data_IF_266197892487
#
_entry.id   IF_266197892487
#
_cell.length_a   1.000
_cell.length_b   1.000
_cell.length_c   1.000
_cell.angle_alpha   90.00
_cell.angle_beta   90.00
_cell.angle_gamma   90.00
#
_symmetry.space_group_name_H-M   'P 1'
#
loop_
_entity.id
_entity.type
_entity.pdbx_description
1 polymer ?
#
# COMPACT_ATOMS: atom_id res chain seq x y z
N UNK A 1 -7.19 36.04 -5.48
CA UNK A 1 -7.82 35.70 -4.45
C UNK A 1 -6.70 35.03 -3.68
N UNK A 2 -7.55 34.05 -2.70
CA UNK A 2 -6.26 32.82 -2.31
C UNK A 2 -6.42 32.02 -2.93
N UNK A 3 -5.42 30.89 -3.87
CA UNK A 3 -5.09 29.80 -4.60
C UNK A 3 -6.46 28.76 -4.59
N UNK A 4 -6.97 28.58 -3.75
CA UNK A 4 -7.99 27.52 -3.15
C UNK A 4 -8.79 28.27 -3.86
N UNK A 5 -9.61 29.36 -3.75
CA UNK A 5 -10.79 29.84 -4.76
C UNK A 5 -10.44 30.10 -6.11
N UNK A 6 -9.02 30.14 -6.51
CA UNK A 6 -9.32 30.69 -7.45
C UNK A 6 -9.24 29.21 -9.14
N UNK A 7 -8.79 28.42 -8.04
CA UNK A 7 -8.57 26.93 -8.28
C UNK A 7 -9.99 26.46 -8.20
N UNK A 8 -10.78 26.75 -7.57
CA UNK A 8 -12.03 26.55 -7.33
C UNK A 8 -13.04 26.75 -8.69
N UNK A 9 -12.75 28.13 -8.69
CA UNK A 9 -13.58 28.83 -9.51
C UNK A 9 -13.25 28.05 -11.12
N UNK A 10 -12.00 27.81 -11.17
CA UNK A 10 -11.16 26.87 -12.56
C UNK A 10 -12.35 25.91 -12.62
N UNK A 11 -12.63 25.02 -11.49
CA UNK A 11 -12.76 24.04 -11.83
C UNK A 11 -14.28 24.32 -12.53
N UNK A 12 -14.97 24.75 -11.66
CA UNK A 12 -16.43 25.46 -12.03
C UNK A 12 -16.61 26.35 -13.25
N UNK A 13 -16.00 26.58 -14.19
CA UNK A 13 -15.36 27.45 -15.41
C UNK A 13 -15.48 26.37 -16.38
N UNK A 14 -14.84 24.91 -16.19
CA UNK A 14 -14.22 23.82 -16.73
C UNK A 14 -15.61 23.01 -16.82
N UNK A 15 -15.97 22.68 -15.56
CA UNK A 15 -17.21 22.07 -15.71
C UNK A 15 -18.62 22.18 -16.43
N UNK A 16 -18.76 23.68 -16.46
CA UNK A 16 -19.73 24.25 -17.41
C UNK A 16 -21.27 23.58 -16.80
N UNK A 17 -21.32 23.46 -15.66
CA UNK A 17 -22.67 23.57 -15.19
C UNK A 17 -22.58 22.60 -14.13
N UNK A 18 -23.76 21.96 -13.12
CA UNK A 18 -23.48 21.48 -11.95
C UNK A 18 -22.37 20.38 -12.05
N UNK A 19 -21.83 20.13 -10.73
CA UNK A 19 -20.94 18.75 -10.73
C UNK A 19 -20.36 18.35 -9.56
N UNK A 20 -20.29 17.43 -8.70
CA UNK A 20 -19.66 16.70 -8.04
C UNK A 20 -18.37 16.37 -8.16
N UNK A 21 -17.18 17.22 -6.82
CA UNK A 21 -16.53 16.30 -6.16
C UNK A 21 -15.77 15.17 -6.35
N UNK A 22 -15.05 14.30 -6.75
CA UNK A 22 -14.48 12.85 -6.49
C UNK A 22 -13.30 12.85 -5.85
N UNK A 23 -13.02 12.16 -4.98
CA UNK A 23 -12.18 12.32 -3.38
C UNK A 23 -11.66 10.66 -4.00
N UNK A 24 -10.18 10.91 -3.93
CA UNK A 24 -9.41 9.46 -3.86
C UNK A 24 -10.06 8.84 -2.42
N UNK A 25 -10.30 7.30 -2.67
CA UNK A 25 -10.50 6.95 -1.58
C UNK A 25 -9.35 6.31 -0.73
N UNK A 26 -8.58 5.98 -1.39
CA UNK A 26 -7.03 5.41 -0.56
C UNK A 26 -5.96 6.16 -1.10
N UNK A 27 -4.46 6.07 -0.21
CA UNK A 27 -3.34 6.43 -0.34
C UNK A 27 -3.38 7.74 0.84
N UNK A 28 -2.52 8.58 0.10
CA UNK A 28 -1.98 9.78 1.46
C UNK A 28 -2.89 11.12 0.61
N UNK A 29 -3.18 11.11 -0.77
CA UNK A 29 -3.91 12.42 -0.90
C UNK A 29 -5.17 11.95 -1.24
N UNK A 30 -5.86 12.24 -0.32
CA UNK A 30 -7.47 12.03 -0.08
C UNK A 30 -8.22 12.91 -0.37
N UNK A 31 -7.77 14.81 -0.21
CA UNK A 31 -8.01 15.94 -0.80
C UNK A 31 -9.25 16.39 -1.96
N UNK A 32 -10.06 17.15 -1.98
CA UNK A 32 -10.66 17.27 -3.36
C UNK A 32 -9.91 17.92 -4.38
N UNK A 33 -8.53 18.69 -3.83
CA UNK A 33 -8.03 19.31 -4.92
C UNK A 33 -6.37 19.01 -3.95
N UNK A 34 -5.91 18.08 -5.17
CA UNK A 34 -4.29 17.73 -4.62
C UNK A 34 -3.49 18.64 -4.81
N UNK A 35 -2.59 18.97 -4.23
CA UNK A 35 -1.21 20.37 -4.54
C UNK A 35 -0.28 18.97 -4.31
N UNK A 36 0.75 19.43 -5.37
CA UNK A 36 1.94 18.74 -5.59
C UNK A 36 2.69 19.33 -6.45
N UNK A 37 3.82 19.91 -6.31
CA UNK A 37 4.80 20.88 -7.16
C UNK A 37 5.36 18.98 -7.75
N UNK A 38 5.10 19.19 -9.22
CA UNK A 38 4.99 18.49 -10.49
C UNK A 38 6.08 18.20 -11.43
N UNK A 39 6.47 19.92 -11.58
CA UNK A 39 7.67 19.82 -12.19
C UNK A 39 9.44 20.62 -11.52
N UNK A 40 9.34 20.75 -10.37
CA UNK A 40 10.01 21.00 -9.49
C UNK A 40 10.85 22.49 -9.45
N UNK A 41 9.95 23.23 -9.70
CA UNK A 41 9.78 24.96 -9.73
C UNK A 41 10.03 25.31 -8.27
N UNK A 42 9.01 24.71 -7.35
CA UNK A 42 9.07 25.01 -5.82
C UNK A 42 7.63 25.65 -5.99
N UNK A 43 6.63 26.06 -6.99
CA UNK A 43 5.30 26.20 -6.74
C UNK A 43 4.56 24.69 -7.05
N UNK A 44 3.11 24.51 -6.24
CA UNK A 44 2.52 23.39 -6.73
C UNK A 44 1.61 23.49 -7.77
N UNK A 45 1.37 22.33 -8.71
CA UNK A 45 0.27 22.39 -9.50
C UNK A 45 -0.87 21.45 -8.93
N UNK A 46 -2.23 21.82 -9.60
CA UNK A 46 -3.35 21.30 -8.72
C UNK A 46 -3.99 20.33 -9.11
N UNK A 47 -4.29 19.20 -8.78
CA UNK A 47 -5.01 18.24 -9.37
C UNK A 47 -6.26 18.12 -8.85
N UNK A 48 -7.36 17.92 -9.73
CA UNK A 48 -9.05 17.95 -9.23
C UNK A 48 -9.71 16.69 -9.92
N UNK A 49 -10.55 16.26 -9.00
CA UNK A 49 -11.39 15.09 -9.89
C UNK A 49 -13.21 15.75 -9.77
N UNK A 50 -13.97 15.45 -10.94
CA UNK A 50 -15.12 15.65 -10.43
C UNK A 50 -16.05 15.14 -11.76
N UNK A 51 -17.32 15.44 -11.40
CA UNK A 51 -18.54 13.95 -12.18
C UNK A 51 -19.20 15.37 -12.58
N UNK A 52 -19.50 15.21 -14.04
CA UNK A 52 -20.85 16.25 -14.40
C UNK A 52 -21.85 15.25 -13.61
N UNK A 53 -22.93 16.68 -13.25
CA UNK A 53 -24.83 15.94 -12.66
C UNK A 53 -25.22 15.17 -13.70
N UNK A 54 -25.94 13.58 -13.26
CA UNK A 54 -25.94 12.97 -14.10
C UNK A 54 -25.44 12.10 -15.03
N UNK A 55 -24.18 12.58 -15.30
CA UNK A 55 -23.26 11.14 -15.68
C UNK A 55 -23.02 10.35 -14.72
N UNK A 56 -22.78 8.58 -14.74
CA UNK A 56 -22.37 8.32 -13.67
C UNK A 56 -21.51 6.80 -14.01
N UNK A 57 -20.83 7.15 -15.71
CA UNK A 57 -19.54 6.47 -15.84
C UNK A 57 -18.51 6.94 -15.99
N UNK A 58 -18.50 8.58 -16.01
CA UNK A 58 -17.08 9.31 -16.12
C UNK A 58 -17.06 9.95 -15.29
N UNK A 59 -15.49 10.21 -14.85
CA UNK A 59 -15.08 11.03 -14.35
C UNK A 59 -13.88 11.70 -14.92
N UNK A 60 -14.01 12.95 -14.39
CA UNK A 60 -12.78 14.34 -15.22
C UNK A 60 -11.85 14.33 -14.16
N UNK A 61 -10.61 14.03 -14.41
CA UNK A 61 -9.27 14.88 -13.89
C UNK A 61 -8.82 15.87 -14.60
N UNK A 62 -8.70 17.13 -13.40
CA UNK A 62 -8.08 18.66 -13.81
C UNK A 62 -6.58 18.44 -13.28
N UNK A 63 -5.84 18.30 -14.61
CA UNK A 63 -4.66 19.25 -14.05
C UNK A 63 -4.26 20.62 -13.81
N UNK A 64 -3.86 21.66 -13.07
CA UNK A 64 -3.85 23.07 -13.57
C UNK A 64 -2.62 23.55 -12.76
N UNK A 65 -1.91 24.71 -13.13
CA UNK A 65 -1.05 25.19 -12.90
C UNK A 65 -0.80 26.67 -12.64
N UNK A 66 -0.05 27.34 -11.41
CA UNK A 66 -0.12 28.75 -11.49
C UNK A 66 0.75 29.20 -12.56
N UNK A 67 0.49 30.47 -13.43
CA UNK A 67 1.02 30.93 -14.61
C UNK A 67 1.58 32.26 -13.70
N UNK A 68 2.05 32.81 -13.15
CA UNK A 68 1.96 34.34 -12.84
C UNK A 68 1.48 35.08 -11.27
N UNK A 69 1.27 34.26 -10.74
CA UNK A 69 -0.21 34.69 -10.05
C UNK A 69 -1.75 34.66 -10.70
N UNK A 70 -2.09 33.43 -11.70
CA UNK A 70 -3.25 33.02 -12.23
C UNK A 70 -3.33 31.58 -12.59
N UNK A 71 -4.19 30.94 -12.05
CA UNK A 71 -4.51 29.74 -12.57
C UNK A 71 -4.98 29.05 -14.13
N UNK A 72 -4.25 28.16 -14.96
CA UNK A 72 -4.79 27.55 -15.73
C UNK A 72 -4.80 26.85 -15.76
N UNK A 73 -5.57 26.10 -16.66
CA UNK A 73 -5.65 24.65 -16.66
C UNK A 73 -4.85 24.16 -17.76
N UNK A 74 -3.85 23.09 -17.67
CA UNK A 74 -2.92 22.10 -17.85
C UNK A 74 -3.57 21.31 -19.24
N UNK A 75 -4.89 20.65 -18.42
CA UNK A 75 -5.38 19.45 -19.12
C UNK A 75 -6.63 19.15 -18.83
N UNK A 76 -7.44 18.19 -19.32
CA UNK A 76 -8.85 17.66 -18.61
C UNK A 76 -8.87 16.44 -19.32
N UNK A 77 -8.80 15.14 -18.02
CA UNK A 77 -8.68 13.84 -19.01
C UNK A 77 -10.04 13.45 -18.36
N UNK A 78 -10.71 12.68 -19.32
CA UNK A 78 -12.08 11.93 -19.02
C UNK A 78 -11.95 10.48 -19.28
N UNK A 79 -11.92 10.00 -17.89
CA UNK A 79 -11.82 8.43 -18.11
C UNK A 79 -13.22 7.79 -17.68
N UNK A 80 -13.50 6.42 -18.40
CA UNK A 80 -14.74 5.95 -17.66
C UNK A 80 -14.52 4.75 -16.67
N UNK A 81 -14.62 5.67 -15.43
CA UNK A 81 -14.85 5.12 -14.28
C UNK A 81 -15.73 4.88 -13.45
N UNK A 82 -16.36 4.31 -12.14
CA UNK A 82 -17.00 4.18 -11.17
C UNK A 82 -16.19 5.29 -10.45
N UNK A 83 -14.87 5.58 -9.68
CA UNK A 83 -14.74 6.07 -8.20
C UNK A 83 -12.94 6.16 -9.43
N UNK A 84 -12.55 7.31 -8.26
CA UNK A 84 -10.93 7.53 -8.19
C UNK A 84 -10.43 6.44 -6.73
N UNK A 85 -9.54 5.41 -7.27
CA UNK A 85 -9.20 4.72 -5.63
C UNK A 85 -7.98 5.08 -5.14
N UNK A 86 -6.76 5.66 -5.66
CA UNK A 86 -5.78 6.20 -5.39
C UNK A 86 -5.06 7.63 -5.97
N UNK A 87 -4.47 8.61 -5.69
CA UNK A 87 -3.14 9.42 -6.73
C UNK A 87 -1.81 9.29 -5.54
N UNK A 88 -1.08 8.31 -6.29
CA UNK A 88 0.55 9.19 -5.83
C UNK A 88 1.50 9.68 -6.76
N UNK A 89 2.64 9.93 -6.48
CA UNK A 89 3.05 10.89 -7.13
C UNK A 89 4.51 10.21 -7.11
N UNK A 90 5.74 9.62 -8.49
CA UNK A 90 6.42 9.30 -8.68
C UNK A 90 7.45 10.02 -9.42
N UNK A 91 8.93 10.20 -9.00
CA UNK A 91 10.00 10.57 -10.46
C UNK A 91 10.59 9.24 -10.95
N UNK A 92 9.77 8.42 -11.94
CA UNK A 92 9.85 7.91 -13.06
C UNK A 92 11.10 7.47 -14.06
N UNK A 93 11.16 8.53 -13.95
CA UNK A 93 12.34 9.05 -15.43
C UNK A 93 13.35 10.15 -14.92
N UNK A 94 13.41 9.95 -13.53
CA UNK A 94 14.75 10.33 -13.03
C UNK A 94 14.90 12.07 -13.58
N UNK A 95 14.20 12.70 -13.84
CA UNK A 95 14.74 14.24 -14.13
C UNK A 95 14.27 14.94 -12.80
N UNK A 96 13.52 14.76 -11.88
CA UNK A 96 13.11 15.54 -10.91
C UNK A 96 11.58 16.06 -10.80
N UNK A 97 11.16 15.69 -11.83
CA UNK A 97 9.93 16.09 -12.06
C UNK A 97 9.25 14.80 -11.25
N UNK A 98 7.72 15.08 -11.25
CA UNK A 98 6.92 14.24 -10.34
C UNK A 98 5.72 13.49 -11.62
N UNK A 99 5.96 12.01 -12.14
CA UNK A 99 4.44 11.68 -12.59
C UNK A 99 4.06 11.59 -11.31
N UNK A 100 2.42 11.98 -12.31
CA UNK A 100 1.30 11.55 -11.20
C UNK A 100 0.45 9.83 -12.00
N UNK A 101 0.34 8.87 -10.87
CA UNK A 101 -0.22 7.95 -10.91
C UNK A 101 -1.81 8.07 -10.50
N UNK A 102 -2.74 7.82 -11.36
CA UNK A 102 -4.06 7.34 -11.11
C UNK A 102 -4.46 6.40 -11.06
N UNK A 103 -5.17 6.00 -9.91
CA UNK A 103 -6.22 4.57 -9.48
C UNK A 103 -7.26 4.69 -9.73
N UNK A 104 -7.90 4.00 -11.13
CA UNK A 104 -9.13 4.41 -11.29
C UNK A 104 -9.67 3.13 -10.96
N UNK A 105 -10.89 3.04 -10.25
CA UNK A 105 -11.99 1.78 -9.90
C UNK A 105 -12.72 1.67 -10.72
N UNK A 106 -12.46 0.29 -10.82
CA UNK A 106 -13.13 -0.78 -12.22
C UNK A 106 -14.87 -1.22 -11.23
N UNK A 107 -15.36 -2.32 -12.44
CA UNK A 107 -16.58 -2.49 -11.99
C UNK A 107 -16.36 -4.19 -10.99
N UNK A 108 -15.15 -4.20 -11.52
CA UNK A 108 -15.04 -5.17 -10.28
C UNK A 108 -14.35 -5.22 -9.36
N UNK A 109 -14.59 -5.64 -7.90
CA UNK A 109 -14.27 -5.52 -6.81
C UNK A 109 -12.54 -5.83 -6.61
N UNK A 110 -11.61 -4.95 -5.92
CA UNK A 110 -10.17 -4.98 -5.47
C UNK A 110 -9.78 -4.90 -7.19
N UNK A 111 -9.94 -4.72 -8.16
CA UNK A 111 -9.29 -4.73 -9.47
C UNK A 111 -9.52 -3.12 -9.53
N UNK A 112 -8.64 -2.37 -9.72
CA UNK A 112 -8.26 -0.80 -9.84
C UNK A 112 -7.12 -0.77 -11.61
N UNK A 113 -7.40 -0.18 -12.13
CA UNK A 113 -6.73 0.65 -13.46
C UNK A 113 -6.02 1.76 -13.01
N UNK A 114 -4.52 1.33 -13.28
CA UNK A 114 -3.36 2.19 -12.94
C UNK A 114 -3.18 3.35 -14.71
N UNK A 115 -3.21 4.71 -14.20
CA UNK A 115 -2.99 5.83 -15.55
C UNK A 115 -1.37 6.16 -14.62
N UNK A 116 -0.86 6.78 -15.08
CA UNK A 116 0.37 7.86 -15.58
C UNK A 116 0.32 8.86 -16.34
N UNK A 117 0.91 9.90 -15.78
CA UNK A 117 0.57 10.98 -16.41
C UNK A 117 1.71 11.99 -16.23
N UNK A 118 2.53 12.43 -16.87
CA UNK A 118 3.53 13.60 -16.80
C UNK A 118 3.36 15.02 -17.23
N UNK A 119 3.54 15.40 -16.09
CA UNK A 119 3.22 17.36 -16.88
C UNK A 119 4.76 18.04 -16.99
N UNK A 120 4.47 19.07 -17.74
CA UNK A 120 5.60 19.98 -17.89
C UNK A 120 5.73 21.29 -18.86
N UNK A 121 5.79 21.98 -18.25
CA UNK A 121 6.07 23.39 -19.53
C UNK A 121 4.36 24.09 -19.76
N UNK A 122 3.81 24.07 -18.61
CA UNK A 122 2.03 23.98 -18.58
C UNK A 122 1.21 23.24 -19.21
N UNK A 123 1.36 21.87 -19.86
CA UNK A 123 1.18 21.01 -20.70
C UNK A 123 1.00 19.40 -19.64
N UNK A 124 -0.01 18.94 -20.25
CA UNK A 124 0.50 17.31 -19.23
C UNK A 124 -0.50 16.08 -20.06
N UNK A 125 0.71 15.17 -20.26
CA UNK A 125 0.38 13.79 -21.29
C UNK A 125 0.15 12.86 -20.78
N UNK A 126 -0.79 11.99 -21.30
CA UNK A 126 -1.16 10.44 -20.62
C UNK A 126 0.12 9.85 -21.18
N UNK A 127 0.81 8.99 -20.17
CA UNK A 127 1.70 7.93 -20.64
C UNK A 127 0.94 6.59 -20.44
N UNK A 128 1.36 5.63 -21.16
CA UNK A 128 0.92 4.10 -20.56
C UNK A 128 1.56 3.28 -19.28
N UNK A 129 0.71 3.35 -18.52
CA UNK A 129 0.98 2.26 -16.87
C UNK A 129 -0.06 1.23 -17.37
N UNK A 130 -1.06 0.96 -18.08
CA UNK A 130 -1.67 -0.14 -18.66
C UNK A 130 -1.90 -1.18 -17.97
N UNK A 131 -1.63 -1.38 -16.17
CA UNK A 131 -1.80 -2.77 -15.49
C UNK A 131 -3.03 -2.49 -14.05
N UNK A 132 -3.62 -3.82 -14.35
CA UNK A 132 -4.49 -3.75 -13.64
C UNK A 132 -3.61 -3.75 -11.92
N UNK A 133 -4.32 -3.34 -10.48
CA UNK A 133 -3.71 -3.75 -9.15
C UNK A 133 -4.93 -3.74 -8.35
N UNK A 134 -4.40 -4.20 -7.07
CA UNK A 134 -5.42 -4.26 -5.65
C UNK A 134 -4.75 -3.07 -5.01
N UNK A 135 -3.65 -3.23 -4.63
CA UNK A 135 -3.12 -1.64 -4.35
C UNK A 135 -1.57 -1.61 -5.28
N UNK A 136 -1.22 -0.66 -5.02
CA UNK A 136 -0.07 -0.17 -5.82
C UNK A 136 1.01 1.02 -5.04
N UNK A 137 2.62 1.05 -5.04
CA UNK A 137 2.84 1.96 -4.28
C UNK A 137 4.31 2.69 -4.59
N UNK A 138 4.36 3.84 -4.94
CA UNK A 138 5.61 4.30 -5.63
C UNK A 138 6.97 4.80 -4.28
N UNK A 139 8.08 4.45 -5.27
CA UNK A 139 9.04 5.09 -4.83
C UNK A 139 10.17 4.00 -5.35
N UNK A 140 11.69 4.49 -5.13
CA UNK A 140 12.94 3.83 -5.12
C UNK A 140 13.23 2.91 -4.93
N UNK A 141 12.80 1.86 -5.05
CA UNK A 141 12.72 0.28 -4.78
C UNK A 141 14.19 -0.26 -4.88
N UNK A 142 14.79 -0.32 -5.94
CA UNK A 142 16.68 -0.56 -5.98
C UNK A 142 17.56 0.54 -5.75
N UNK A 143 17.31 1.59 -5.34
CA UNK A 143 17.89 2.39 -4.64
C UNK A 143 19.12 2.96 -5.77
N UNK A 144 18.44 3.14 -7.18
CA UNK A 144 19.16 3.53 -8.50
C UNK A 144 19.09 5.20 -8.53
N UNK A 145 17.88 5.85 -7.41
CA UNK A 145 17.95 7.20 -7.13
C UNK A 145 16.40 7.55 -8.39
N UNK A 146 16.01 6.49 -8.99
CA UNK A 146 14.20 6.91 -10.46
C UNK A 146 13.66 5.82 -9.54
N UNK A 147 11.93 5.92 -9.04
CA UNK A 147 11.03 5.73 -8.40
C UNK A 147 10.59 4.64 -9.71
N UNK A 148 10.24 3.44 -8.79
CA UNK A 148 9.98 2.27 -9.07
C UNK A 148 8.46 2.26 -8.93
N UNK A 149 7.11 1.82 -9.64
CA UNK A 149 5.75 1.80 -8.77
C UNK A 149 5.47 -0.01 -8.55
N UNK A 150 5.29 -0.47 -7.28
CA UNK A 150 4.65 -2.01 -6.94
C UNK A 150 3.46 -1.90 -6.99
N UNK A 151 3.45 -2.72 -7.77
CA UNK A 151 1.82 -3.07 -7.84
C UNK A 151 1.71 -4.79 -7.41
N UNK A 152 0.41 -4.42 -6.68
CA UNK A 152 -0.29 -5.92 -6.36
C UNK A 152 -1.20 -6.24 -6.68
N UNK A 153 -1.12 -8.01 -7.32
CA UNK A 153 -2.62 -7.91 -7.42
C UNK A 153 -3.33 -9.28 -6.66
N UNK A 154 -4.46 -9.14 -6.03
CA UNK A 154 -5.36 -10.31 -5.28
C UNK A 154 -5.23 -11.37 -6.74
N UNK A 155 -5.35 -13.09 -6.37
CA UNK A 155 -6.03 -14.04 -7.38
C UNK A 155 -7.36 -13.58 -7.43
N UNK A 156 -7.53 -13.66 -9.14
CA UNK A 156 -9.09 -13.76 -9.38
C UNK A 156 -8.99 -15.30 -10.78
N UNK A 157 -9.92 -14.92 -11.53
CA UNK A 157 -10.41 -15.89 -12.63
C UNK A 157 -9.19 -15.10 -13.76
N UNK A 158 -8.93 -14.38 -13.73
CA UNK A 158 -8.04 -13.69 -14.68
C UNK A 158 -6.85 -13.30 -14.08
N UNK A 159 -6.58 -13.18 -13.19
CA UNK A 159 -5.06 -12.88 -12.74
C UNK A 159 -4.51 -13.61 -11.25
N UNK A 160 -2.92 -14.24 -11.53
CA UNK A 160 -2.96 -14.72 -10.27
C UNK A 160 -2.48 -13.41 -9.64
N UNK A 161 -2.24 -14.18 -8.12
CA UNK A 161 -1.73 -12.98 -7.51
C UNK A 161 0.27 -12.91 -7.43
N UNK A 162 0.43 -11.60 -7.41
CA UNK A 162 1.39 -11.34 -8.25
C UNK A 162 1.72 -10.06 -7.48
N UNK A 163 3.35 -9.96 -6.97
CA UNK A 163 3.69 -8.47 -7.11
C UNK A 163 4.64 -8.10 -8.36
N UNK A 164 4.56 -6.79 -8.72
CA UNK A 164 4.93 -6.34 -10.08
C UNK A 164 6.19 -4.93 -9.58
N UNK A 165 6.84 -4.99 -9.89
CA UNK A 165 7.79 -3.77 -10.04
C UNK A 165 7.79 -3.39 -11.52
N UNK A 166 6.90 -1.56 -11.61
CA UNK A 166 7.15 -1.31 -12.71
C UNK A 166 8.24 -0.53 -12.73
N UNK A 167 9.12 -0.06 -14.11
CA UNK A 167 9.65 0.73 -14.19
C UNK A 167 9.30 1.98 -15.97
N UNK A 168 9.99 2.72 -15.90
CA UNK A 168 9.35 3.59 -16.75
C UNK A 168 10.52 3.66 -18.13
N UNK A 169 10.02 3.12 -19.10
CA UNK A 169 10.68 3.23 -20.59
C UNK A 169 10.35 4.31 -21.45
N UNK A 170 11.78 5.33 -21.33
CA UNK A 170 11.35 6.86 -21.69
C UNK A 170 11.48 6.96 -23.34
N UNK A 171 11.73 5.50 -24.14
CA UNK A 171 11.62 5.71 -25.53
C UNK A 171 9.82 5.50 -25.91
N UNK A 172 9.29 4.49 -25.00
CA UNK A 172 7.89 4.81 -25.28
C UNK A 172 7.13 5.51 -24.50
N UNK A 173 7.35 5.76 -23.43
CA UNK A 173 6.76 6.65 -22.74
C UNK A 173 5.61 5.89 -21.64
N UNK A 174 6.20 4.65 -21.33
CA UNK A 174 5.60 3.90 -20.63
C UNK A 174 5.98 3.38 -19.65
N UNK A 175 4.86 2.69 -18.39
CA UNK A 175 5.28 1.67 -17.75
C UNK A 175 5.55 0.51 -18.43
N UNK A 176 6.41 -0.29 -18.20
CA UNK A 176 6.59 -2.08 -18.13
C UNK A 176 7.05 -2.86 -16.80
N UNK A 177 6.73 -3.64 -16.37
CA UNK A 177 6.86 -4.73 -15.84
C UNK A 177 7.94 -5.53 -15.92
N UNK A 178 9.30 -4.35 -15.03
CA UNK A 178 10.64 -4.73 -14.99
C UNK A 178 11.10 -6.46 -13.94
N UNK A 179 10.29 -6.24 -12.99
CA UNK A 179 10.01 -7.99 -12.35
C UNK A 179 8.47 -8.27 -11.90
N UNK A 180 8.70 -9.30 -11.83
CA UNK A 180 7.46 -9.95 -10.65
C UNK A 180 7.81 -11.34 -9.88
N UNK A 181 7.22 -11.57 -8.78
CA UNK A 181 7.11 -12.37 -8.05
C UNK A 181 5.74 -13.12 -7.51
N UNK A 182 5.34 -14.02 -7.31
CA UNK A 182 4.43 -14.37 -6.59
C UNK A 182 3.68 -14.09 -5.38
N UNK A 183 2.80 -14.02 -5.03
CA UNK A 183 2.13 -13.96 -3.71
C UNK A 183 1.20 -14.71 -3.33
N UNK A 184 0.76 -14.90 -2.40
CA UNK A 184 0.11 -15.66 -1.52
C UNK A 184 -1.78 -16.10 -2.17
N UNK A 185 -1.62 -17.28 -3.08
CA UNK A 185 -2.97 -16.41 -3.81
C UNK A 185 -4.28 -16.67 -2.55
N UNK A 186 -4.48 -17.25 -1.39
CA UNK A 186 -5.39 -16.91 -0.44
C UNK A 186 -5.66 -16.04 -0.03
N UNK A 187 -4.77 -15.02 -0.26
CA UNK A 187 -5.01 -13.55 0.50
C UNK A 187 -6.55 -13.23 -0.63
N UNK A 188 -7.21 -12.38 -0.05
CA UNK A 188 -8.46 -11.88 -1.11
C UNK A 188 -8.48 -10.23 -0.10
N UNK A 189 -8.11 -10.14 0.22
CA UNK A 189 -7.87 -8.52 0.89
C UNK A 189 -6.25 -8.17 1.49
N UNK A 190 -6.04 -6.75 1.31
CA UNK A 190 -4.48 -6.81 1.57
C UNK A 190 -5.34 -5.45 2.92
N UNK A 191 -4.99 -5.85 4.10
CA UNK A 191 -5.43 -5.07 5.55
C UNK A 191 -4.11 -3.88 6.11
N UNK A 192 -3.07 -4.34 5.35
CA UNK A 192 -2.05 -3.12 5.81
C UNK A 192 -1.25 -3.16 4.82
N UNK A 193 -0.21 -2.46 3.99
CA UNK A 193 0.30 -2.28 3.65
C UNK A 193 1.66 -1.34 3.54
N UNK A 194 3.27 -1.66 3.85
CA UNK A 194 3.83 -0.65 3.89
C UNK A 194 4.62 -0.76 3.67
N UNK A 195 5.95 0.47 3.05
CA UNK A 195 6.74 0.62 2.65
C UNK A 195 7.89 0.52 3.72
N UNK A 196 8.50 0.20 3.61
CA UNK A 196 10.03 0.71 5.12
C UNK A 196 11.42 0.14 4.76
N UNK A 197 12.33 0.54 5.73
CA UNK A 197 13.70 -0.40 5.13
C UNK A 197 14.09 -1.33 5.80
N UNK A 198 14.53 -2.64 5.23
CA UNK A 198 14.39 -3.50 5.56
C UNK A 198 15.65 -3.72 6.13
N UNK A 199 16.58 -3.09 5.77
CA UNK A 199 18.16 -2.98 6.45
C UNK A 199 18.53 -1.90 6.03
N UNK A 200 19.60 -1.43 6.13
CA UNK A 200 20.23 0.30 5.95
C UNK A 200 20.53 0.43 4.73
N UNK A 201 20.16 -0.46 3.95
CA UNK A 201 20.66 -0.35 1.80
C UNK A 201 19.42 -0.56 1.08
N UNK A 202 18.27 -1.38 2.02
CA UNK A 202 17.12 -1.91 0.78
C UNK A 202 16.14 -1.21 1.75
N UNK A 203 14.94 -1.45 0.73
CA UNK A 203 13.64 -0.67 0.66
C UNK A 203 12.67 -2.26 0.31
N UNK A 204 11.70 -2.25 1.27
CA UNK A 204 10.84 -2.74 0.70
C UNK A 204 9.73 -2.97 1.37
N UNK A 205 8.36 -3.63 0.97
CA UNK A 205 7.24 -3.79 1.51
C UNK A 205 6.78 -5.05 2.41
N UNK A 206 6.01 -4.84 3.54
CA UNK A 206 5.70 -5.53 4.04
C UNK A 206 3.82 -5.73 4.22
N UNK A 207 3.69 -6.75 3.61
CA UNK A 207 2.13 -6.84 3.53
C UNK A 207 1.48 -7.80 4.34
N UNK A 208 0.48 -7.17 5.26
CA UNK A 208 -0.63 -7.85 5.70
C UNK A 208 -1.81 -8.57 4.99
N UNK A 209 -1.75 -9.55 4.38
CA UNK A 209 -3.29 -10.47 3.69
C UNK A 209 -4.27 -10.91 4.64
N UNK A 210 -5.20 -10.67 4.47
CA UNK A 210 -6.70 -11.54 4.56
C UNK A 210 -6.78 -12.42 4.20
N UNK A 211 -7.35 -13.52 4.60
CA UNK A 211 -7.78 -14.90 3.87
C UNK A 211 -9.57 -14.51 3.80
N UNK A 212 -10.32 -15.40 3.39
CA UNK A 212 -11.61 -15.20 3.56
C UNK A 212 -12.14 -15.88 5.06
N UNK A 213 -11.13 -16.41 5.59
CA UNK A 213 -11.30 -17.04 6.88
C UNK A 213 -10.86 -15.83 8.02
N UNK A 214 -10.50 -15.00 7.52
CA UNK A 214 -10.04 -13.87 8.24
C UNK A 214 -9.02 -13.50 8.70
N UNK A 215 -8.18 -15.06 8.62
CA UNK A 215 -6.90 -15.00 9.13
C UNK A 215 -6.30 -14.46 8.30
N UNK A 216 -5.02 -13.52 9.03
CA UNK A 216 -4.09 -13.03 8.12
C UNK A 216 -3.07 -14.13 8.21
N UNK A 217 -2.15 -13.22 6.60
CA UNK A 217 -0.70 -14.13 6.11
C UNK A 217 0.13 -12.54 6.26
N UNK A 218 1.28 -12.81 6.43
CA UNK A 218 2.13 -12.15 6.42
C UNK A 218 3.09 -11.79 5.05
N UNK A 219 3.40 -11.03 4.27
CA UNK A 219 4.81 -11.41 2.76
C UNK A 219 5.10 -9.87 3.20
N UNK A 220 6.37 -10.58 2.83
CA UNK A 220 7.86 -9.41 2.73
C UNK A 220 7.90 -8.92 1.54
N UNK A 221 8.50 -8.24 0.36
CA UNK A 221 8.61 -8.33 -1.23
C UNK A 221 9.59 -7.15 -0.91
N UNK A 222 10.99 -7.32 -1.74
CA UNK A 222 11.99 -6.45 -2.07
C UNK A 222 12.81 -6.80 -3.40
N UNK A 223 13.20 -6.09 -4.06
CA UNK A 223 14.08 -6.41 -5.08
C UNK A 223 15.25 -6.92 -4.80
N UNK A 224 15.88 -7.36 -5.07
CA UNK A 224 17.31 -8.17 -4.71
C UNK A 224 17.88 -7.79 -5.85
N UNK A 225 18.93 -6.41 -5.38
CA UNK A 225 19.93 -5.75 -6.48
C UNK A 225 21.10 -6.73 -7.76
N UNK A 226 21.13 -7.77 -6.71
CA UNK A 226 22.68 -8.24 -7.31
C UNK A 226 21.92 -9.59 -7.96
N UNK A 227 20.68 -10.11 -7.84
CA UNK A 227 19.82 -11.10 -8.42
C UNK A 227 19.42 -10.71 -9.59
N UNK A 228 19.02 -8.96 -9.43
CA UNK A 228 18.16 -8.31 -10.54
C UNK A 228 16.48 -9.23 -10.45
N UNK A 229 16.40 -9.94 -9.39
CA UNK A 229 14.69 -9.94 -9.11
C UNK A 229 14.08 -9.58 -8.23
N UNK A 230 12.60 -9.49 -8.43
CA UNK A 230 11.79 -9.25 -6.45
C UNK A 230 11.71 -10.78 -5.94
N UNK A 231 11.64 -10.78 -4.50
CA UNK A 231 11.94 -11.65 -3.63
C UNK A 231 10.23 -11.51 -2.64
N UNK A 232 9.67 -12.89 -2.23
CA UNK A 232 8.89 -12.86 -1.36
C UNK A 232 9.57 -14.20 -0.66
N UNK A 233 9.95 -14.26 0.16
CA UNK A 233 10.62 -15.62 0.69
C UNK A 233 9.60 -15.74 1.84
N UNK A 234 9.06 -15.41 2.65
CA UNK A 234 7.96 -15.79 3.16
C UNK A 234 6.89 -16.83 3.13
N UNK A 235 6.50 -16.53 1.68
CA UNK A 235 5.60 -16.97 1.01
C UNK A 235 5.96 -18.50 0.84
N UNK A 236 5.25 -19.08 0.98
CA UNK A 236 5.83 -20.92 0.75
C UNK A 236 4.56 -21.60 0.19
N UNK A 237 4.29 -21.90 -1.18
CA UNK A 237 3.43 -22.26 -2.07
C UNK A 237 2.83 -23.84 -1.40
N UNK A 238 3.79 -24.86 -0.61
CA UNK A 238 2.97 -25.79 -0.67
C UNK A 238 2.61 -26.51 1.33
N UNK A 239 2.92 -25.21 2.39
CA UNK A 239 3.23 -25.17 3.43
C UNK A 239 2.60 -24.10 4.18
N UNK A 240 1.99 -24.11 5.02
CA UNK A 240 1.22 -22.71 5.86
C UNK A 240 2.70 -22.22 6.05
N UNK A 241 2.51 -20.74 6.09
CA UNK A 241 3.23 -19.77 5.76
C UNK A 241 3.11 -19.30 7.48
N UNK A 242 4.47 -19.51 7.79
CA UNK A 242 5.00 -19.11 9.60
C UNK A 242 4.24 -18.06 10.03
N UNK A 243 4.07 -17.09 9.07
CA UNK A 243 3.14 -15.90 9.59
C UNK A 243 1.53 -15.91 9.97
N UNK A 244 0.92 -17.06 9.42
CA UNK A 244 -0.27 -17.10 9.19
C UNK A 244 -0.89 -17.84 10.41
N UNK A 245 -2.10 -16.36 10.70
CA UNK A 245 -2.76 -16.61 12.13
C UNK A 245 -4.47 -15.74 12.14
N UNK A 246 -5.09 -16.74 13.04
CA UNK A 246 -6.39 -16.44 13.40
C UNK A 246 -6.49 -14.95 13.81
N UNK A 247 -5.87 -13.98 14.70
CA UNK A 247 -5.77 -13.05 15.16
C UNK A 247 -5.32 -11.88 14.97
N UNK A 248 -6.29 -10.60 14.94
CA UNK A 248 -6.66 -9.64 13.81
C UNK A 248 -5.26 -8.91 14.62
N UNK A 249 -3.91 -9.24 14.67
CA UNK A 249 -2.36 -8.74 14.55
C UNK A 249 -2.01 -8.03 13.43
N UNK A 250 -1.33 -6.92 12.94
CA UNK A 250 -0.74 -6.63 11.78
C UNK A 250 0.84 -6.30 12.56
N UNK A 251 1.56 -6.30 11.14
CA UNK A 251 3.31 -5.76 11.21
C UNK A 251 3.16 -4.36 12.10
N UNK A 252 4.19 -4.05 12.92
CA UNK A 252 4.27 -2.76 13.66
C UNK A 252 5.80 -2.45 13.67
N UNK A 253 6.70 -1.66 13.68
CA UNK A 253 7.60 -0.91 14.64
C UNK A 253 7.00 -1.50 16.10
N UNK A 254 7.76 -2.23 16.96
CA UNK A 254 7.28 -2.52 18.02
C UNK A 254 8.16 -2.16 18.95
N UNK A 255 9.42 -1.90 18.91
CA UNK A 255 10.20 -0.98 19.36
C UNK A 255 11.08 -0.06 19.52
N UNK A 256 10.29 0.63 18.23
CA UNK A 256 10.87 2.00 17.61
C UNK A 256 11.94 2.29 17.14
N UNK A 257 12.59 1.62 16.71
CA UNK A 257 13.90 1.24 15.64
C UNK A 257 13.75 1.85 14.32
N UNK A 258 12.53 2.24 13.84
CA UNK A 258 11.95 2.22 12.66
C UNK A 258 12.14 1.05 11.41
N UNK A 259 12.24 -0.33 12.01
CA UNK A 259 12.39 -1.44 11.12
C UNK A 259 10.86 -2.17 11.62
N UNK A 260 10.31 -2.65 10.81
CA UNK A 260 8.79 -2.95 11.14
C UNK A 260 9.26 -4.36 11.17
N UNK A 261 8.90 -5.10 12.63
CA UNK A 261 8.49 -6.32 13.25
C UNK A 261 6.96 -7.09 12.81
N UNK A 262 7.45 -8.41 12.55
CA UNK A 262 6.46 -9.25 12.00
C UNK A 262 6.23 -10.13 12.63
N UNK A 263 4.78 -10.09 13.08
CA UNK A 263 4.36 -11.23 13.85
C UNK A 263 4.14 -12.82 13.91
N UNK A 264 4.34 -13.59 14.55
CA UNK A 264 4.20 -14.73 14.77
C UNK A 264 3.62 -15.70 16.04
N UNK A 265 2.59 -16.08 15.34
CA UNK A 265 1.08 -15.95 16.57
C UNK A 265 1.22 -18.07 16.72
N UNK A 266 1.68 -18.61 17.86
CA UNK A 266 1.34 -19.70 18.62
C UNK A 266 0.28 -19.83 19.89
N UNK A 267 -0.25 -20.31 20.07
CA UNK A 267 -0.86 -20.61 21.71
C UNK A 267 0.33 -21.43 22.73
N UNK A 268 -0.08 -20.52 23.69
CA UNK A 268 0.58 -21.08 24.90
C UNK A 268 0.35 -22.29 25.22
N UNK A 269 2.07 -23.21 25.50
CA UNK A 269 1.68 -24.03 26.01
C UNK A 269 0.35 -24.71 27.40
N UNK A 270 -0.56 -25.59 27.20
CA UNK A 270 -1.73 -25.62 28.25
C UNK A 270 -2.11 -27.28 28.46
N UNK A 271 -2.61 -27.48 29.40
CA UNK A 271 -3.14 -28.85 29.93
C UNK A 271 -4.56 -29.05 28.69
N UNK A 272 -4.79 -30.00 27.92
CA UNK A 272 -5.23 -30.80 26.90
C UNK A 272 -7.01 -30.64 27.78
N UNK A 273 -7.56 -30.43 28.55
CA UNK A 273 -9.02 -29.81 29.43
C UNK A 273 -9.34 -28.32 29.02
N UNK A 274 -8.49 -27.75 28.91
CA UNK A 274 -8.32 -26.59 28.55
C UNK A 274 -9.54 -26.06 27.42
N UNK A 275 -10.27 -25.18 27.06
CA UNK A 275 -11.07 -24.52 25.89
C UNK A 275 -9.85 -24.10 25.31
N UNK A 276 -9.55 -23.95 24.02
CA UNK A 276 -8.58 -23.13 23.11
C UNK A 276 -9.23 -21.72 23.16
N UNK A 277 -10.25 -20.79 23.27
CA UNK A 277 -10.41 -19.73 24.04
C UNK A 277 -9.94 -19.38 25.20
N UNK A 278 -9.73 -20.36 26.19
CA UNK A 278 -9.21 -19.99 27.33
C UNK A 278 -7.68 -19.70 27.08
N UNK A 279 -7.21 -20.42 26.02
CA UNK A 279 -5.42 -20.99 26.25
C UNK A 279 -5.13 -19.31 25.83
N UNK A 280 -3.98 -17.96 26.29
CA UNK A 280 -3.87 -17.14 25.87
C UNK A 280 -2.68 -17.31 24.29
N UNK A 281 -3.09 -16.32 24.13
CA UNK A 281 -2.13 -16.44 22.57
C UNK A 281 -0.54 -15.96 22.42
N UNK A 282 0.65 -16.52 22.52
CA UNK A 282 1.93 -15.69 22.87
C UNK A 282 2.24 -15.54 20.94
N UNK A 283 2.57 -14.12 20.89
CA UNK A 283 2.58 -13.24 19.97
C UNK A 283 4.60 -12.70 19.90
N UNK A 284 5.22 -13.70 18.87
CA UNK A 284 6.54 -13.31 18.79
C UNK A 284 6.72 -12.32 17.70
N UNK A 285 7.24 -10.85 17.83
CA UNK A 285 7.76 -10.41 16.80
C UNK A 285 8.65 -10.45 16.47
N UNK A 286 9.08 -10.18 15.39
CA UNK A 286 10.57 -10.66 14.75
C UNK A 286 11.06 -9.65 13.29
N UNK A 287 12.11 -9.79 13.63
CA UNK A 287 12.87 -8.29 12.57
C UNK A 287 13.03 -9.30 11.58
N UNK A 288 12.84 -9.08 10.09
CA UNK A 288 13.27 -10.18 8.95
C UNK A 288 14.66 -9.90 8.52
N UNK A 289 15.57 -11.00 8.31
CA UNK A 289 16.77 -11.09 8.42
C UNK A 289 16.69 -10.55 6.99
N UNK A 290 17.38 -9.83 6.28
CA UNK A 290 17.78 -9.98 4.61
C UNK A 290 18.62 -10.86 4.08
N UNK A 291 19.64 -11.42 5.04
CA UNK A 291 20.27 -12.20 4.62
C UNK A 291 20.35 -13.62 4.56
N UNK A 292 20.32 -14.40 5.12
CA UNK A 292 19.06 -15.66 5.57
C UNK A 292 18.06 -15.41 5.05
N UNK A 293 16.89 -14.38 4.47
CA UNK A 293 15.82 -14.77 4.28
C UNK A 293 14.71 -14.76 5.33
N UNK A 294 15.03 -14.82 6.68
CA UNK A 294 14.02 -15.64 7.65
C UNK A 294 14.14 -14.43 8.93
N UNK A 295 13.15 -14.96 9.75
CA UNK A 295 12.35 -14.18 10.87
C UNK A 295 13.54 -14.61 12.31
N UNK A 296 13.93 -13.39 12.61
CA UNK A 296 14.78 -13.51 13.93
C UNK A 296 13.89 -12.97 15.44
N UNK A 297 13.53 -13.69 15.66
CA UNK A 297 13.25 -13.22 17.12
C UNK A 297 13.75 -12.15 17.61
N UNK A 298 12.98 -11.07 18.43
CA UNK A 298 13.41 -9.95 18.46
C UNK A 298 12.23 -9.41 19.72
N UNK A 299 11.38 -9.69 19.81
CA UNK A 299 10.15 -10.00 21.53
C UNK A 299 9.24 -10.45 21.53
N UNK A 300 9.06 -11.53 22.77
CA UNK A 300 7.42 -12.51 22.75
C UNK A 300 6.88 -11.65 24.01
N UNK A 301 5.55 -11.42 23.49
CA UNK A 301 4.07 -10.90 24.38
C UNK A 301 3.36 -12.05 24.17
N UNK A 302 2.59 -12.13 25.38
CA UNK A 302 1.40 -12.58 25.59
C UNK A 302 0.33 -11.30 25.19
N UNK A 303 -0.56 -11.66 24.40
CA UNK A 303 -1.96 -10.97 24.20
C UNK A 303 -3.44 -11.32 24.71
N UNK A 304 -4.11 -10.17 25.30
CA UNK A 304 -5.90 -10.67 25.61
C UNK A 304 -6.15 -9.30 24.52
N UNK A 305 -6.84 -9.63 23.61
CA UNK A 305 -7.43 -8.87 22.63
C UNK A 305 -8.92 -8.19 23.04
N UNK A 306 -9.76 -9.16 23.67
CA UNK A 306 -10.72 -8.63 24.58
C UNK A 306 -10.53 -7.46 25.13
N UNK A 307 -9.75 -7.29 25.79
CA UNK A 307 -9.01 -6.55 27.00
C UNK A 307 -8.11 -5.50 26.94
N UNK A 308 -7.82 -5.84 25.27
CA UNK A 308 -6.68 -5.05 24.72
C UNK A 308 -5.29 -4.60 25.40
N UNK A 309 -5.09 -5.68 25.82
CA UNK A 309 -3.20 -5.31 26.80
C UNK A 309 -2.91 -6.21 26.18
N UNK A 310 -1.29 -6.11 26.05
CA UNK A 310 -0.08 -6.98 25.76
C UNK A 310 0.82 -6.98 27.37
N UNK A 311 1.25 -8.61 27.40
CA UNK A 311 2.41 -8.82 28.79
C UNK A 311 3.57 -9.02 27.82
N UNK A 312 5.07 -8.12 27.72
CA UNK A 312 6.10 -8.52 27.15
C UNK A 312 6.70 -9.78 28.37
N UNK A 313 7.22 -10.75 27.60
CA UNK A 313 7.32 -11.87 28.27
C UNK A 313 8.91 -11.88 28.89
N UNK A 314 9.32 -12.15 29.73
CA UNK A 314 10.53 -12.17 30.28
C UNK A 314 11.47 -13.01 29.47
N UNK A 315 12.65 -13.04 29.03
CA UNK A 315 13.67 -13.97 28.50
C UNK A 315 14.01 -15.31 28.85
N UNK A 316 13.91 -15.15 30.18
CA UNK A 316 13.50 -16.79 31.02
C UNK A 316 12.25 -17.38 31.11
N UNK A 317 10.84 -17.47 30.15
CA UNK A 317 9.80 -17.40 29.66
C UNK A 317 9.67 -18.34 28.45
N UNK A 318 10.67 -17.99 27.42
CA UNK A 318 10.73 -18.38 25.99
C UNK A 318 10.46 -19.79 26.06
N UNK A 319 11.42 -20.46 26.58
CA UNK A 319 11.63 -21.83 26.61
C UNK A 319 9.99 -22.61 26.53
N UNK A 320 9.12 -22.37 26.41
CA UNK A 320 7.56 -23.28 26.65
C UNK A 320 7.14 -23.86 27.91
N UNK A 321 7.92 -23.31 28.90
CA UNK A 321 7.68 -24.17 30.36
C UNK A 321 6.80 -23.02 30.45
N UNK A 322 5.70 -22.29 30.22
CA UNK A 322 4.89 -21.00 30.90
C UNK A 322 3.41 -21.17 29.86
N UNK A 323 2.70 -21.56 30.79
CA UNK A 323 1.26 -21.25 30.30
C UNK A 323 0.82 -20.22 31.24
N UNK A 324 -0.37 -19.80 30.29
CA UNK A 324 -1.05 -18.24 30.95
C UNK A 324 -2.85 -18.90 30.14
N UNK A 325 -3.79 -18.37 31.42
CA UNK A 325 -5.12 -18.73 30.72
C UNK A 325 -5.76 -16.90 30.35
N UNK A 326 -6.71 -17.27 30.17
CA UNK A 326 -7.66 -15.76 29.78
C UNK A 326 -8.97 -16.43 30.82
N UNK A 327 -8.98 -15.97 32.09
CA UNK A 327 -10.33 -16.02 32.96
C UNK A 327 -10.56 -14.53 33.21
N UNK A 328 -11.94 -14.69 32.89
CA UNK A 328 -13.08 -13.77 32.54
C UNK A 328 -14.03 -13.62 33.69
N UNK A 329 -13.95 -14.41 34.73
CA UNK A 329 -14.75 -14.85 35.88
C UNK A 329 -14.20 -13.52 37.02
N UNK A 330 -13.14 -13.14 37.31
CA UNK A 330 -12.75 -12.41 38.20
C UNK A 330 -12.65 -10.61 38.02
N UNK A 331 -13.45 -10.51 36.30
CA UNK A 331 -13.29 -8.92 35.55
C UNK A 331 -14.86 -8.40 36.61
N UNK A 332 -15.07 -8.13 37.72
CA UNK A 332 -15.94 -7.77 37.94
C UNK A 332 -15.05 -6.23 38.86
N UNK A 333 -15.19 -5.62 38.18
CA UNK A 333 -15.06 -4.04 39.25
C UNK A 333 -16.40 -3.04 38.62
#
# INVERSE_FOLDING_TARGET
MGDEAEIEQLIADTAKGDYTLKYPKSGNYRSAIVMTDLDGDGTSEAIAFYREKGNTTSIHMLVMYDDNGSWKLSSDFVTETTDIDCVDFANVDGNGALEIFVGYATYSPNVNFLSCYSYGGGTTQANTAGQNYSAFYCGDLNSDGMDEVLTLSLYSTENEARASMLSYDAEKKSMFAKATVPMDPNVVKYKNVTICDLDNKTKGIVVDGSFASEEINTQVIYYNNELSLLRNPLFKDKTKNLTQRTIPVICADINNDQLYEIPVVSQLPHSGSEGTETVADKIIWNSFDLGSETLVQSVSMVANYDLKYTVKMPEKWQKDTVTALINSENNST
#
